data_IF_853781819714
#
_entry.id   IF_853781819714
#
_cell.length_a   1.000
_cell.length_b   1.000
_cell.length_c   1.000
_cell.angle_alpha   90.00
_cell.angle_beta   90.00
_cell.angle_gamma   90.00
#
_symmetry.space_group_name_H-M   'P 1'
#
loop_
_entity.id
_entity.type
_entity.pdbx_description
1 polymer ?
#
# COMPACT_ATOMS: atom_id res chain seq x y z
N UNK A 1 5.38 -20.32 -12.42
CA UNK A 1 5.86 -21.72 -10.90
C UNK A 1 4.88 -21.17 -9.71
N UNK A 2 4.88 -20.12 -9.30
CA UNK A 2 3.84 -19.51 -8.19
C UNK A 2 2.27 -19.70 -8.68
N UNK A 3 1.70 -19.70 -9.74
CA UNK A 3 0.88 -20.21 -10.10
C UNK A 3 0.39 -21.82 -9.74
N UNK A 4 1.41 -22.35 -10.34
CA UNK A 4 1.11 -23.68 -9.67
C UNK A 4 1.24 -24.29 -8.66
N UNK A 5 2.18 -23.61 -7.54
CA UNK A 5 2.25 -23.64 -5.80
C UNK A 5 0.97 -22.92 -5.67
N UNK A 6 0.50 -22.36 -5.71
CA UNK A 6 -0.68 -21.62 -5.09
C UNK A 6 -1.93 -22.37 -5.32
N UNK A 7 -1.86 -22.94 -6.40
CA UNK A 7 -3.24 -23.84 -7.30
C UNK A 7 -3.35 -25.44 -6.15
N UNK A 8 -2.18 -25.44 -5.50
CA UNK A 8 -1.82 -26.84 -4.53
C UNK A 8 -1.64 -26.34 -2.68
N UNK A 9 -2.08 -24.96 -2.57
CA UNK A 9 -1.77 -25.08 -0.88
C UNK A 9 -3.09 -25.17 -0.35
N UNK A 10 -3.76 -25.02 0.85
CA UNK A 10 -4.73 -25.05 1.73
C UNK A 10 -5.60 -23.48 1.13
N UNK A 11 -6.75 -24.36 0.98
CA UNK A 11 -7.83 -23.30 0.77
C UNK A 11 -8.39 -22.04 1.84
N UNK A 12 -7.63 -21.79 2.73
CA UNK A 12 -7.70 -20.85 3.95
C UNK A 12 -8.06 -19.82 3.22
N UNK A 13 -9.06 -18.81 3.46
CA UNK A 13 -9.46 -17.44 3.27
C UNK A 13 -8.55 -16.71 3.21
N UNK A 14 -8.54 -15.71 1.92
CA UNK A 14 -7.46 -14.78 2.07
C UNK A 14 -7.70 -13.28 2.11
N UNK A 15 -7.20 -12.61 3.33
CA UNK A 15 -7.54 -11.16 3.38
C UNK A 15 -6.44 -10.02 2.80
N UNK A 16 -6.93 -9.39 1.81
CA UNK A 16 -5.75 -9.24 1.24
C UNK A 16 -6.20 -7.46 1.31
N UNK A 17 -4.85 -6.51 2.17
CA UNK A 17 -5.04 -5.20 2.37
C UNK A 17 -3.87 -4.67 1.07
N UNK A 18 -4.63 -2.90 0.17
CA UNK A 18 -3.92 -3.14 -0.75
C UNK A 18 -3.51 -1.67 -1.09
N UNK A 19 -2.86 -0.48 -0.64
CA UNK A 19 -2.86 0.57 -1.02
C UNK A 19 -3.09 1.11 -2.44
N UNK A 20 -3.70 1.91 -2.89
CA UNK A 20 -3.92 2.60 -4.03
C UNK A 20 -2.57 3.17 -4.23
N UNK A 21 -2.04 4.49 -4.41
CA UNK A 21 -1.10 5.04 -4.68
C UNK A 21 0.11 4.65 -4.98
N UNK A 22 0.64 4.21 -6.21
CA UNK A 22 2.53 3.61 -6.46
C UNK A 22 1.98 2.58 -6.30
N UNK A 23 0.97 1.76 -6.11
CA UNK A 23 0.98 0.44 -5.08
C UNK A 23 0.01 -0.26 -6.51
N UNK A 24 -1.14 0.35 -6.58
CA UNK A 24 -1.71 -0.73 -7.84
C UNK A 24 -2.69 1.12 -8.99
N UNK A 25 -2.13 2.06 -8.42
CA UNK A 25 -2.66 3.54 -9.74
C UNK A 25 -0.98 4.11 -9.64
N UNK A 26 -0.79 4.19 -10.83
CA UNK A 26 0.22 5.20 -11.40
C UNK A 26 0.42 6.33 -11.22
N UNK A 27 -0.15 7.16 -10.54
CA UNK A 27 -1.00 8.46 -10.36
C UNK A 27 -0.35 9.08 -8.80
N UNK A 28 -0.36 10.24 -8.79
CA UNK A 28 0.39 11.16 -7.65
C UNK A 28 -0.67 12.05 -7.54
N UNK A 29 -1.69 12.23 -7.30
CA UNK A 29 -2.28 14.00 -7.18
C UNK A 29 -2.25 15.05 -6.48
N UNK A 30 -2.02 14.00 -5.21
CA UNK A 30 -1.72 14.99 -3.91
C UNK A 30 0.15 15.51 -4.29
N UNK A 31 0.87 15.09 -4.98
CA UNK A 31 2.06 15.31 -5.48
C UNK A 31 1.84 16.08 -6.08
N UNK A 32 1.21 16.60 -7.46
CA UNK A 32 0.89 17.35 -8.30
C UNK A 32 1.79 16.26 -9.12
N UNK A 33 2.18 15.04 -9.32
CA UNK A 33 2.81 14.57 -10.43
C UNK A 33 2.35 14.16 -11.61
N UNK A 34 3.25 14.24 -12.70
CA UNK A 34 2.55 13.78 -14.03
C UNK A 34 3.03 12.03 -13.71
N UNK A 35 2.07 11.26 -14.68
CA UNK A 35 2.18 10.07 -15.02
C UNK A 35 4.17 9.97 -15.74
N UNK A 36 4.29 10.74 -16.16
CA UNK A 36 5.90 10.79 -16.77
C UNK A 36 6.44 10.65 -15.76
N UNK A 37 6.49 11.48 -14.77
CA UNK A 37 7.09 12.25 -13.49
C UNK A 37 7.45 10.28 -12.72
N UNK A 38 5.96 9.84 -12.08
CA UNK A 38 5.76 8.84 -11.43
C UNK A 38 6.63 7.70 -12.63
N UNK A 39 6.59 7.34 -13.68
CA UNK A 39 7.21 6.14 -14.10
C UNK A 39 8.98 6.72 -14.33
N UNK A 40 9.19 7.73 -14.51
CA UNK A 40 10.70 8.06 -14.59
C UNK A 40 10.95 7.71 -13.29
N UNK A 41 10.50 8.16 -11.80
CA UNK A 41 10.79 7.51 -10.46
C UNK A 41 10.75 6.87 -10.67
N UNK A 42 10.09 5.25 -10.69
CA UNK A 42 9.77 3.74 -10.86
C UNK A 42 11.58 3.33 -11.42
N UNK A 43 12.05 3.84 -12.46
CA UNK A 43 13.23 3.47 -12.92
C UNK A 43 14.22 4.45 -12.21
N UNK A 44 13.97 4.92 -11.67
CA UNK A 44 15.13 5.68 -11.28
C UNK A 44 14.89 4.67 -9.80
N UNK A 45 14.17 4.16 -9.37
CA UNK A 45 14.03 2.82 -7.96
C UNK A 45 14.70 1.78 -8.39
N UNK A 46 15.00 1.29 -9.70
CA UNK A 46 15.13 -0.39 -10.25
C UNK A 46 16.53 -0.11 -10.86
N UNK A 47 16.92 1.13 -11.51
CA UNK A 47 18.57 0.98 -11.91
C UNK A 47 19.61 1.03 -10.89
N UNK A 48 20.52 0.18 -10.77
CA UNK A 48 21.68 0.20 -9.85
C UNK A 48 22.47 0.67 -10.32
N UNK A 49 23.41 1.49 -9.75
CA UNK A 49 24.70 2.04 -9.79
C UNK A 49 26.11 1.79 -8.88
N UNK A 50 26.80 2.36 -8.92
CA UNK A 50 27.87 2.76 -7.91
C UNK A 50 28.19 4.23 -7.86
N UNK A 51 28.04 4.69 -7.02
CA UNK A 51 28.47 5.92 -5.97
C UNK A 51 30.08 6.03 -6.06
N UNK A 52 30.47 6.99 -6.56
CA UNK A 52 31.63 7.61 -6.58
C UNK A 52 32.12 9.39 -6.56
N UNK A 53 33.37 9.69 -6.45
CA UNK A 53 33.16 11.19 -5.97
C UNK A 53 33.02 12.04 -6.98
N UNK A 54 32.81 11.67 -7.99
CA UNK A 54 32.13 12.33 -9.42
C UNK A 54 30.47 12.23 -9.40
N UNK A 55 30.22 11.05 -8.58
CA UNK A 55 28.60 10.85 -8.36
C UNK A 55 28.27 10.20 -8.55
N UNK A 56 26.73 9.69 -9.11
CA UNK A 56 26.52 7.95 -9.54
C UNK A 56 26.45 7.50 -10.32
N UNK A 57 27.32 6.05 -11.18
CA UNK A 57 26.69 5.71 -12.35
C UNK A 57 26.29 4.29 -12.86
N UNK A 58 25.53 4.43 -13.49
CA UNK A 58 24.65 3.14 -13.60
C UNK A 58 25.51 2.06 -13.97
N UNK A 59 25.01 0.45 -13.80
CA UNK A 59 25.23 -0.55 -13.93
C UNK A 59 24.68 -1.53 -14.28
N UNK A 60 23.82 -1.74 -13.50
CA UNK A 60 22.51 -2.48 -14.21
C UNK A 60 21.04 -1.83 -13.73
N UNK A 61 20.05 -2.25 -15.00
CA UNK A 61 19.09 -1.89 -15.37
C UNK A 61 18.09 -2.98 -14.29
N UNK A 62 16.46 -2.26 -14.27
CA UNK A 62 15.32 -3.30 -14.22
C UNK A 62 15.40 -4.56 -14.72
N UNK A 63 15.35 -5.53 -13.77
CA UNK A 63 15.44 -7.54 -14.30
C UNK A 63 16.27 -7.30 -14.47
N UNK A 64 17.72 -6.86 -15.22
CA UNK A 64 19.09 -7.53 -15.18
C UNK A 64 19.32 -8.14 -14.45
N UNK A 65 19.78 -9.51 -14.54
CA UNK A 65 20.73 -10.17 -14.01
C UNK A 65 22.21 -9.28 -13.72
N UNK A 66 22.99 -9.52 -12.65
CA UNK A 66 23.86 -9.28 -11.82
C UNK A 66 24.57 -9.23 -10.54
N UNK A 67 25.88 -8.89 -10.53
CA UNK A 67 25.99 -8.65 -8.96
C UNK A 67 25.86 -7.36 -8.63
N UNK A 68 25.15 -7.47 -7.53
CA UNK A 68 24.25 -5.99 -7.31
C UNK A 68 25.17 -5.56 -5.34
N UNK A 69 26.22 -6.41 -5.40
CA UNK A 69 27.35 -6.12 -4.15
C UNK A 69 27.74 -5.01 -4.23
N UNK A 70 27.48 -4.22 -3.10
CA UNK A 70 28.27 -2.49 -3.59
C UNK A 70 27.29 -1.24 -4.32
N UNK A 71 26.34 -2.06 -5.48
CA UNK A 71 25.16 -1.10 -5.99
C UNK A 71 24.32 -0.54 -4.84
N UNK A 72 24.04 0.51 -5.38
CA UNK A 72 22.47 1.50 -4.63
C UNK A 72 21.72 1.68 -6.13
N UNK A 73 20.38 1.87 -5.72
CA UNK A 73 19.36 2.27 -7.13
C UNK A 73 19.72 4.03 -6.83
N UNK A 74 19.13 4.69 -7.94
CA UNK A 74 19.48 5.89 -8.33
C UNK A 74 18.98 6.59 -6.73
N UNK A 75 17.42 6.54 -6.98
CA UNK A 75 16.50 7.34 -5.73
C UNK A 75 17.27 7.27 -4.38
N UNK A 76 17.86 6.27 -3.90
CA UNK A 76 18.78 5.75 -2.96
C UNK A 76 19.54 6.34 -2.57
N UNK A 77 20.03 6.84 -3.93
CA UNK A 77 21.75 7.51 -4.00
C UNK A 77 21.26 9.19 -3.71
N UNK A 78 20.04 9.75 -4.28
CA UNK A 78 19.58 10.64 -4.10
C UNK A 78 19.12 11.23 -2.74
N UNK A 79 18.20 10.48 -1.73
CA UNK A 79 18.02 9.75 -0.99
C UNK A 79 19.40 10.70 0.15
N UNK A 80 20.36 9.78 -0.15
CA UNK A 80 21.58 9.89 0.32
C UNK A 80 22.38 11.33 0.60
N UNK A 81 22.23 11.51 -0.73
CA UNK A 81 22.59 12.98 -0.97
C UNK A 81 22.03 14.39 -0.96
N UNK A 82 21.21 13.93 -0.82
CA UNK A 82 19.71 15.06 0.14
C UNK A 82 19.33 14.58 0.92
N UNK A 83 20.28 14.13 2.11
CA UNK A 83 19.90 13.61 3.44
C UNK A 83 19.64 14.57 4.64
N UNK A 84 18.98 14.31 5.37
CA UNK A 84 18.26 15.34 6.78
C UNK A 84 19.53 15.76 7.01
N UNK A 85 19.52 17.35 7.42
CA UNK A 85 20.82 17.92 8.09
C UNK A 85 21.01 17.81 9.22
N UNK A 86 22.25 17.79 9.80
CA UNK A 86 22.54 17.66 11.42
C UNK A 86 21.44 18.81 12.40
N UNK A 87 20.89 18.09 13.07
CA UNK A 87 19.86 18.71 14.41
C UNK A 87 18.67 19.59 13.77
N UNK A 88 18.66 19.16 12.58
CA UNK A 88 17.06 19.54 11.92
C UNK A 88 15.96 19.16 12.84
N UNK A 89 15.77 18.56 13.46
CA UNK A 89 14.93 18.32 14.48
C UNK A 89 15.05 19.13 16.01
N UNK A 90 15.73 19.86 16.44
CA UNK A 90 16.23 20.64 16.78
C UNK A 90 15.62 21.95 16.28
N UNK A 91 14.93 22.45 15.58
CA UNK A 91 14.45 23.61 14.51
C UNK A 91 12.98 23.57 14.70
N UNK A 92 12.53 25.06 15.16
CA UNK A 92 11.12 25.37 15.11
C UNK A 92 9.96 24.69 14.09
N UNK A 93 9.02 24.00 14.71
CA UNK A 93 8.01 23.29 13.38
C UNK A 93 8.09 24.08 12.25
N UNK A 94 8.27 25.01 11.84
CA UNK A 94 7.75 25.98 10.73
C UNK A 94 9.17 26.04 10.19
N UNK A 95 10.02 26.16 10.65
CA UNK A 95 11.89 25.68 10.10
C UNK A 95 11.95 24.35 9.44
N UNK A 96 11.41 23.61 10.42
CA UNK A 96 11.68 22.00 9.71
C UNK A 96 10.42 21.66 9.29
N UNK A 97 9.37 22.15 8.82
CA UNK A 97 8.43 21.80 7.70
C UNK A 97 9.13 22.70 6.28
N UNK A 98 9.44 23.68 6.65
CA UNK A 98 10.48 24.53 5.33
C UNK A 98 11.21 23.68 4.60
N UNK A 99 12.43 23.33 5.59
CA UNK A 99 13.65 22.53 5.60
C UNK A 99 12.97 21.06 4.35
N UNK A 100 12.59 20.38 5.50
CA UNK A 100 11.67 19.43 4.72
C UNK A 100 10.94 19.12 3.34
N UNK A 101 10.19 20.05 3.07
CA UNK A 101 9.71 20.96 2.08
C UNK A 101 11.15 20.61 0.77
N UNK A 102 11.93 21.38 0.86
CA UNK A 102 13.33 22.16 0.19
C UNK A 102 14.10 20.68 0.13
N UNK A 103 14.50 19.90 0.69
CA UNK A 103 15.05 18.77 0.51
C UNK A 103 13.73 17.53 -0.21
N UNK A 104 12.67 17.53 0.38
CA UNK A 104 12.11 16.63 -1.11
C UNK A 104 11.79 17.29 -2.12
N UNK A 105 11.94 18.34 -2.64
CA UNK A 105 11.94 19.19 -3.95
C UNK A 105 13.01 18.55 -4.80
N UNK A 106 14.26 18.98 -3.60
CA UNK A 106 15.61 18.32 -4.26
C UNK A 106 15.65 17.32 -4.87
N UNK A 107 14.67 16.12 -3.77
CA UNK A 107 15.01 14.78 -4.29
C UNK A 107 14.00 14.74 -5.37
N UNK A 108 12.82 14.84 -5.57
CA UNK A 108 11.66 14.65 -6.41
C UNK A 108 12.22 15.10 -8.04
N UNK A 109 13.22 16.57 -7.77
CA UNK A 109 13.50 16.71 -9.30
C UNK A 109 14.99 16.20 -9.72
N UNK A 110 15.26 15.49 -9.13
CA UNK A 110 16.45 14.49 -9.39
C UNK A 110 15.59 13.17 -9.97
N UNK A 111 14.68 12.83 -9.20
CA UNK A 111 14.13 11.72 -9.80
C UNK A 111 13.40 11.36 -10.91
N UNK A 112 12.60 12.50 -10.84
CA UNK A 112 11.60 13.88 -11.80
C UNK A 112 12.19 13.17 -13.16
N UNK A 113 13.91 13.63 -13.50
CA UNK A 113 14.39 13.45 -15.05
C UNK A 113 15.28 12.33 -15.25
N UNK A 114 15.60 11.40 -14.24
CA UNK A 114 16.57 10.78 -14.13
C UNK A 114 17.24 10.24 -15.46
N UNK A 115 16.12 9.78 -16.41
CA UNK A 115 16.40 9.09 -17.84
C UNK A 115 15.93 10.32 -19.18
N UNK A 116 16.14 11.52 -18.65
CA UNK A 116 16.58 12.85 -19.65
C UNK A 116 17.90 12.75 -20.40
N UNK A 117 17.98 13.17 -21.41
CA UNK A 117 19.18 13.29 -21.94
C UNK A 117 20.24 14.40 -21.24
N UNK A 118 21.27 13.99 -21.32
CA UNK A 118 22.32 14.19 -20.38
C UNK A 118 22.74 13.52 -18.51
N UNK A 119 21.20 12.98 -18.46
CA UNK A 119 20.95 12.77 -17.37
C UNK A 119 21.82 11.05 -16.88
N UNK A 120 21.73 10.84 -15.57
CA UNK A 120 22.48 9.25 -15.13
C UNK A 120 22.50 8.26 -15.64
N UNK A 121 20.83 8.25 -15.46
CA UNK A 121 19.44 7.40 -16.13
C UNK A 121 19.44 7.02 -18.35
N UNK A 122 20.05 8.26 -18.59
CA UNK A 122 19.64 8.15 -20.23
C UNK A 122 19.28 7.30 -20.71
N UNK A 123 20.59 6.17 -20.85
CA UNK A 123 20.07 4.71 -21.31
C UNK A 123 19.40 3.72 -21.15
N UNK A 124 18.42 4.33 -19.97
CA UNK A 124 17.64 3.44 -19.46
C UNK A 124 15.89 3.73 -19.35
N UNK A 125 15.42 4.85 -20.71
CA UNK A 125 14.51 5.12 -20.79
C UNK A 125 13.57 4.39 -21.55
N UNK A 126 14.23 3.53 -22.17
CA UNK A 126 13.46 2.56 -22.67
C UNK A 126 12.24 1.63 -21.75
N UNK A 127 13.06 1.74 -20.57
CA UNK A 127 12.24 1.34 -19.21
C UNK A 127 11.15 2.29 -19.30
N UNK A 128 10.93 3.31 -19.46
CA UNK A 128 10.00 4.59 -18.73
C UNK A 128 9.21 4.39 -20.06
N UNK A 129 9.46 4.03 -21.72
CA UNK A 129 8.89 3.98 -22.58
C UNK A 129 8.00 2.31 -22.15
N UNK A 130 8.69 1.35 -21.65
CA UNK A 130 7.61 0.17 -21.36
C UNK A 130 6.93 0.26 -20.32
N UNK A 131 7.15 1.03 -19.81
CA UNK A 131 5.96 1.47 -18.58
C UNK A 131 4.48 1.83 -19.04
N UNK A 132 4.67 2.99 -20.01
CA UNK A 132 3.70 4.04 -20.96
C UNK A 132 3.52 3.26 -21.99
N UNK A 133 3.93 2.51 -22.53
CA UNK A 133 3.33 1.30 -23.60
C UNK A 133 2.15 0.31 -22.89
N UNK A 134 2.08 0.01 -21.31
CA UNK A 134 1.68 -0.65 -20.97
C UNK A 134 0.51 -0.03 -20.06
N UNK A 135 0.33 1.24 -19.29
CA UNK A 135 -0.34 2.02 -19.03
C UNK A 135 -1.17 2.69 -20.30
N UNK A 136 -1.14 2.91 -21.29
CA UNK A 136 -1.38 3.29 -22.25
C UNK A 136 -2.32 2.57 -23.41
N UNK A 137 -2.27 1.47 -23.13
CA UNK A 137 -2.55 0.47 -23.88
C UNK A 137 -4.26 0.35 -23.22
N UNK A 138 -4.73 1.14 -22.07
CA UNK A 138 -5.78 1.13 -21.43
C UNK A 138 -6.31 2.48 -21.10
N UNK A 139 -6.43 2.99 -21.66
CA UNK A 139 -6.33 4.43 -21.71
C UNK A 139 -8.17 4.68 -21.21
N UNK A 140 -7.87 5.77 -20.17
CA UNK A 140 -8.94 6.16 -18.68
C UNK A 140 -9.11 4.44 -17.33
N UNK A 141 -8.36 3.45 -17.45
CA UNK A 141 -7.98 2.68 -16.59
C UNK A 141 -6.67 3.49 -15.74
N UNK A 142 -7.09 3.31 -14.51
CA UNK A 142 -6.20 3.66 -13.54
C UNK A 142 -5.05 2.98 -12.83
N UNK A 143 -6.06 1.51 -12.42
CA UNK A 143 -5.55 0.09 -12.26
C UNK A 143 -4.40 -0.66 -12.72
N UNK A 144 -3.17 -0.90 -12.34
CA UNK A 144 -2.36 -1.52 -12.89
C UNK A 144 -2.72 -2.77 -13.46
N UNK A 145 -2.54 -3.50 -14.67
CA UNK A 145 -2.83 -4.95 -15.70
C UNK A 145 -3.18 -6.05 -14.37
N UNK A 146 -1.40 -6.22 -13.72
CA UNK A 146 -1.03 -6.73 -12.97
C UNK A 146 -2.12 -7.76 -11.74
N UNK A 147 -3.20 -5.91 -10.88
CA UNK A 147 -3.74 -6.49 -10.03
C UNK A 147 -4.90 -7.35 -10.93
N UNK A 148 -5.22 -6.92 -11.92
CA UNK A 148 -6.70 -7.83 -12.54
C UNK A 148 -6.13 -9.17 -12.51
N UNK A 149 -5.21 -9.13 -13.43
CA UNK A 149 -4.75 -10.97 -13.57
C UNK A 149 -4.26 -11.80 -11.73
N UNK A 150 -4.26 -10.95 -11.22
CA UNK A 150 -4.03 -11.66 -9.36
C UNK A 150 -5.51 -11.45 -9.05
N UNK A 151 -6.53 -10.60 -9.08
CA UNK A 151 -7.98 -11.07 -9.08
C UNK A 151 -8.60 -11.86 -9.70
N UNK A 152 -8.46 -12.14 -11.15
CA UNK A 152 -8.72 -13.36 -12.18
C UNK A 152 -7.77 -14.70 -11.15
N UNK A 153 -7.23 -14.72 -11.28
CA UNK A 153 -6.29 -16.12 -10.83
C UNK A 153 -6.76 -16.78 -9.02
N UNK A 154 -6.63 -15.85 -8.40
CA UNK A 154 -8.07 -16.47 -7.30
C UNK A 154 -9.12 -16.74 -7.14
N UNK A 155 -9.72 -16.17 -8.62
CA UNK A 155 -10.99 -16.51 -8.85
C UNK A 155 -11.31 -17.76 -9.60
N UNK A 156 -10.60 -17.97 -10.24
CA UNK A 156 -9.96 -18.97 -11.49
C UNK A 156 -9.66 -20.71 -10.67
N UNK A 157 -8.91 -20.04 -9.38
CA UNK A 157 -8.80 -21.18 -8.01
C UNK A 157 -9.82 -21.66 -7.40
N UNK A 158 -10.80 -20.50 -7.63
CA UNK A 158 -12.29 -20.40 -6.68
C UNK A 158 -11.91 -20.05 -5.04
N UNK A 159 -10.79 -19.45 -4.82
CA UNK A 159 -10.16 -18.67 -3.59
C UNK A 159 -10.85 -17.98 -3.28
N UNK A 160 -12.19 -17.94 -2.14
CA UNK A 160 -12.39 -16.87 -1.66
C UNK A 160 -11.49 -15.45 -0.87
N UNK A 161 -11.40 -14.47 -0.80
CA UNK A 161 -10.93 -13.47 -0.54
C UNK A 161 -11.75 -12.27 0.49
N UNK A 162 -10.99 -11.54 1.24
CA UNK A 162 -11.86 -9.90 1.28
C UNK A 162 -10.90 -9.23 0.67
N UNK A 163 -11.37 -8.29 0.18
CA UNK A 163 -10.27 -7.31 -0.66
C UNK A 163 -10.63 -5.38 0.42
N UNK A 164 -9.44 -4.93 0.58
CA UNK A 164 -9.68 -3.87 1.12
C UNK A 164 -9.21 -2.78 0.70
N UNK A 165 -9.45 -1.86 -0.05
CA UNK A 165 -8.46 -0.87 -0.98
C UNK A 165 -8.16 0.06 0.52
N UNK A 166 -6.83 0.25 0.40
CA UNK A 166 -6.73 1.35 1.89
C UNK A 166 -6.00 2.51 0.67
N UNK A 167 -6.31 3.89 1.35
CA UNK A 167 -4.92 5.15 1.00
C UNK A 167 -5.18 6.51 2.49
N UNK A 168 -4.31 7.11 2.03
CA UNK A 168 -4.29 7.83 2.71
C UNK A 168 -4.83 9.29 2.16
N UNK A 169 -5.05 9.05 0.64
CA UNK A 169 -5.25 10.10 -0.51
C UNK A 169 -7.30 10.32 -1.10
N UNK A 170 -7.17 10.57 -1.88
CA UNK A 170 -8.50 11.02 -2.56
C UNK A 170 -9.02 9.92 -3.94
N UNK A 171 -8.19 9.39 -4.13
CA UNK A 171 -8.26 8.23 -4.78
C UNK A 171 -9.35 7.39 -5.26
N UNK A 172 -9.56 6.81 -4.11
CA UNK A 172 -10.42 5.94 -3.37
C UNK A 172 -11.85 5.39 -4.77
N UNK A 173 -12.94 6.82 -4.88
CA UNK A 173 -14.21 6.63 -5.55
C UNK A 173 -13.70 6.23 -7.08
N UNK A 174 -12.43 6.49 -7.74
CA UNK A 174 -12.32 6.08 -9.02
C UNK A 174 -11.88 4.94 -9.16
N UNK A 175 -10.70 4.65 -8.24
CA UNK A 175 -10.37 2.73 -7.95
C UNK A 175 -11.75 2.15 -7.76
N UNK A 176 -12.90 2.44 -6.59
CA UNK A 176 -14.05 1.72 -6.74
C UNK A 176 -14.82 1.17 -8.26
N UNK A 177 -15.05 2.65 -9.12
CA UNK A 177 -15.82 2.82 -9.80
C UNK A 177 -14.67 2.03 -11.06
N UNK A 178 -13.46 1.78 -11.19
CA UNK A 178 -13.17 0.83 -12.14
C UNK A 178 -12.87 -0.31 -11.53
N UNK A 179 -12.64 -0.57 -10.60
CA UNK A 179 -13.14 -2.31 -10.06
C UNK A 179 -14.75 -2.65 -10.79
N UNK A 180 -16.06 -1.95 -10.46
CA UNK A 180 -16.90 -1.93 -10.69
C UNK A 180 -16.69 -2.61 -12.36
N UNK A 181 -16.25 -1.54 -13.30
CA UNK A 181 -16.43 -1.97 -14.25
C UNK A 181 -16.09 -3.26 -14.60
N UNK A 182 -14.66 -3.46 -13.99
CA UNK A 182 -14.09 -4.44 -14.22
C UNK A 182 -14.66 -5.86 -13.98
N UNK A 183 -15.82 -6.02 -12.91
CA UNK A 183 -16.72 -7.26 -12.24
C UNK A 183 -17.64 -7.08 -13.22
N UNK A 184 -18.38 -6.14 -13.68
CA UNK A 184 -19.14 -5.92 -15.04
C UNK A 184 -18.83 -6.09 -16.08
N UNK A 185 -17.90 -6.61 -16.27
CA UNK A 185 -16.69 -6.97 -17.82
C UNK A 185 -17.13 -5.69 -18.66
N UNK A 186 -17.33 -4.38 -18.11
CA UNK A 186 -17.33 -3.47 -18.98
C UNK A 186 -15.95 -2.79 -19.82
N UNK A 187 -15.12 -3.14 -18.27
CA UNK A 187 -13.29 -3.14 -18.42
C UNK A 187 -12.88 -2.98 -19.38
N UNK A 188 -11.54 -2.88 -20.00
CA UNK A 188 -10.73 -3.47 -21.03
C UNK A 188 -10.40 -5.31 -20.84
N UNK A 189 -9.60 -5.38 -19.05
CA UNK A 189 -9.37 -6.35 -18.23
C UNK A 189 -10.77 -6.98 -18.23
N UNK A 190 -11.39 -8.46 -18.40
CA UNK A 190 -12.09 -8.93 -18.25
C UNK A 190 -12.08 -10.25 -16.74
N UNK A 191 -13.49 -9.65 -16.00
CA UNK A 191 -13.52 -11.35 -14.92
C UNK A 191 -13.59 -12.22 -15.42
N UNK A 192 -12.53 -13.40 -14.52
CA UNK A 192 -12.32 -14.37 -14.81
C UNK A 192 -12.74 -15.33 -13.66
N UNK A 193 -13.43 -16.42 -13.98
CA UNK A 193 -13.03 -17.70 -13.12
C UNK A 193 -14.53 -17.37 -12.38
N UNK A 194 -14.95 -18.34 -10.82
CA UNK A 194 -15.77 -18.97 -10.06
C UNK A 194 -15.79 -17.59 -9.44
N UNK A 195 -15.46 -16.98 -8.70
CA UNK A 195 -15.78 -15.93 -7.67
C UNK A 195 -16.35 -15.09 -7.93
N UNK A 196 -15.31 -14.68 -9.03
CA UNK A 196 -16.27 -12.95 -9.75
C UNK A 196 -17.15 -12.98 -10.33
N UNK A 197 -17.33 -14.53 -11.45
CA UNK A 197 -19.03 -14.82 -11.68
C UNK A 197 -19.60 -14.75 -10.45
N UNK A 198 -19.48 -15.14 -9.18
CA UNK A 198 -20.59 -15.20 -7.82
C UNK A 198 -20.71 -13.75 -7.60
N UNK A 199 -19.82 -13.00 -7.61
CA UNK A 199 -19.56 -11.41 -7.00
C UNK A 199 -20.39 -10.74 -8.29
N UNK A 200 -20.50 -10.61 -9.00
CA UNK A 200 -20.81 -10.16 -10.33
C UNK A 200 -23.00 -10.43 -10.54
N UNK A 201 -23.18 -11.79 -9.93
CA UNK A 201 -24.48 -12.38 -10.17
C UNK A 201 -24.87 -11.92 -8.45
N UNK A 202 -24.50 -11.72 -7.84
CA UNK A 202 -25.01 -10.84 -6.51
C UNK A 202 -24.37 -9.99 -5.91
N UNK A 203 -24.09 -9.20 -7.19
CA UNK A 203 -23.36 -7.50 -6.73
C UNK A 203 -23.84 -6.44 -5.66
N UNK A 204 -23.04 -6.23 -4.97
CA UNK A 204 -23.75 -5.47 -3.84
C UNK A 204 -22.81 -4.17 -3.91
N UNK A 205 -22.66 -3.29 -3.97
CA UNK A 205 -21.63 -1.87 -4.24
C UNK A 205 -20.52 -1.81 -2.81
N UNK A 206 -19.74 -1.55 -3.16
CA UNK A 206 -18.73 -1.32 -1.73
C UNK A 206 -18.62 -0.88 -1.24
N UNK A 207 -18.68 -1.07 0.44
CA UNK A 207 -19.04 -0.69 1.49
C UNK A 207 -17.66 0.30 1.91
N UNK A 208 -17.47 2.00 2.35
CA UNK A 208 -16.65 2.71 2.51
C UNK A 208 -16.48 3.12 3.89
N UNK A 209 -15.80 3.05 4.39
CA UNK A 209 -15.00 3.53 5.61
C UNK A 209 -13.68 4.10 5.95
N UNK A 210 -13.63 4.81 7.28
CA UNK A 210 -12.13 5.75 7.82
C UNK A 210 -12.28 5.15 8.98
N UNK A 211 -10.78 5.10 9.36
CA UNK A 211 -9.90 4.73 10.38
C UNK A 211 -9.69 5.97 10.74
N UNK A 212 -9.78 6.42 11.87
CA UNK A 212 -9.40 7.43 12.90
C UNK A 212 -8.27 7.13 14.20
N UNK A 213 -7.08 7.82 14.31
CA UNK A 213 -6.49 7.71 15.31
C UNK A 213 -6.13 8.91 16.36
N UNK A 214 -6.33 8.89 17.36
CA UNK A 214 -6.12 9.73 18.21
C UNK A 214 -5.24 9.60 19.64
N UNK A 215 -4.09 9.56 19.89
CA UNK A 215 -3.29 9.04 20.78
C UNK A 215 -3.30 7.52 20.97
N UNK A 216 -3.80 7.28 22.26
CA UNK A 216 -4.02 5.52 22.20
C UNK A 216 -5.70 5.50 21.89
N UNK A 217 -6.51 6.23 21.51
CA UNK A 217 -7.61 5.78 20.61
C UNK A 217 -7.60 5.48 19.27
N UNK A 218 -9.05 4.08 19.43
CA UNK A 218 -8.74 4.32 17.61
C UNK A 218 -10.31 4.00 17.31
N UNK A 219 -10.83 4.78 16.26
CA UNK A 219 -11.87 4.74 15.78
C UNK A 219 -12.40 4.08 14.37
N UNK A 220 -13.23 3.16 14.72
CA UNK A 220 -13.52 2.91 12.78
C UNK A 220 -14.87 3.47 12.42
N UNK A 221 -15.16 3.95 11.63
CA UNK A 221 -16.22 4.98 10.51
C UNK A 221 -16.72 4.03 9.72
N UNK A 222 -18.24 4.07 9.59
CA UNK A 222 -18.47 3.36 8.07
C UNK A 222 -19.32 3.97 7.50
N UNK A 223 -18.87 4.04 6.11
CA UNK A 223 -19.71 5.03 5.19
C UNK A 223 -18.47 5.91 4.47
N UNK A 224 -17.68 6.88 5.56
CA UNK A 224 -17.11 7.86 4.98
C UNK A 224 -15.88 7.21 3.82
N UNK A 225 -15.44 8.01 2.70
CA UNK A 225 -15.28 7.39 1.32
C UNK A 225 -13.60 8.72 1.53
N UNK A 226 -14.01 9.50 2.36
CA UNK A 226 -12.94 10.49 2.54
C UNK A 226 -12.13 10.46 3.99
N UNK A 227 -10.99 11.07 4.28
CA UNK A 227 -10.44 11.37 5.55
C UNK A 227 -11.18 11.73 6.56
N UNK A 228 -10.81 11.24 7.76
CA UNK A 228 -12.31 11.83 9.14
C UNK A 228 -11.13 13.33 9.37
N UNK A 229 -11.98 13.90 9.46
CA UNK A 229 -11.61 15.40 9.69
C UNK A 229 -11.86 15.77 11.70
N UNK A 230 -11.00 15.73 12.66
CA UNK A 230 -11.71 16.21 14.12
C UNK A 230 -10.91 17.88 14.15
N UNK A 231 -11.72 18.43 14.93
CA UNK A 231 -11.30 19.87 15.32
C UNK A 231 -10.60 20.02 16.20
N UNK A 232 -9.93 20.28 16.83
CA UNK A 232 -9.56 20.69 17.99
C UNK A 232 -9.64 22.01 18.46
N UNK A 233 -10.44 22.50 19.47
CA UNK A 233 -10.50 24.17 20.15
C UNK A 233 -9.09 24.74 20.23
N UNK A 234 -8.89 26.02 20.27
CA UNK A 234 -7.73 26.74 20.44
C UNK A 234 -7.38 25.98 21.81
N UNK A 235 -5.71 26.28 22.16
CA UNK A 235 -5.10 25.43 23.24
C UNK A 235 -5.33 24.30 23.84
N UNK A 236 -6.40 23.71 23.07
CA UNK A 236 -7.00 22.16 23.29
C UNK A 236 -6.20 21.06 22.61
N UNK A 237 -5.09 19.94 23.53
CA UNK A 237 -4.06 19.25 22.76
C UNK A 237 -4.98 18.09 22.65
N UNK A 238 -5.72 17.76 23.37
CA UNK A 238 -6.76 16.64 23.49
C UNK A 238 -8.40 16.53 23.70
N UNK A 239 -9.26 15.63 22.99
CA UNK A 239 -10.54 15.90 22.84
C UNK A 239 -10.86 14.59 23.80
N UNK A 240 -12.12 14.80 24.53
CA UNK A 240 -12.74 13.03 24.66
C UNK A 240 -13.33 12.30 24.02
N UNK A 241 -12.84 11.25 24.17
CA UNK A 241 -13.17 9.74 23.11
C UNK A 241 -14.90 10.33 22.44
N UNK A 242 -15.79 11.03 23.72
CA UNK A 242 -16.66 11.58 22.80
C UNK A 242 -16.93 12.66 22.25
N UNK A 243 -16.82 13.38 22.43
CA UNK A 243 -16.53 14.75 21.55
C UNK A 243 -15.77 14.36 20.34
N UNK A 244 -14.57 13.57 20.02
CA UNK A 244 -14.58 12.81 19.25
C UNK A 244 -15.53 12.52 18.17
N UNK A 245 -15.82 10.98 18.93
CA UNK A 245 -17.33 10.49 18.32
C UNK A 245 -18.23 11.68 18.10
N UNK A 246 -18.76 12.18 18.73
CA UNK A 246 -19.50 13.14 18.34
C UNK A 246 -18.71 14.04 16.47
N UNK A 247 -18.39 14.78 16.92
CA UNK A 247 -17.25 15.11 15.22
C UNK A 247 -17.36 13.70 14.28
N UNK A 248 -16.89 13.26 14.40
CA UNK A 248 -16.79 11.75 13.66
C UNK A 248 -18.00 11.53 12.92
N UNK A 249 -19.14 11.05 13.86
CA UNK A 249 -20.33 11.21 13.22
C UNK A 249 -21.44 12.37 12.49
N UNK A 250 -20.16 13.50 11.98
CA UNK A 250 -20.76 14.39 11.19
C UNK A 250 -20.21 14.35 10.25
N UNK A 251 -19.36 13.31 9.69
CA UNK A 251 -18.50 13.13 8.80
C UNK A 251 -19.63 12.76 7.73
N UNK A 252 -18.97 13.21 6.22
CA UNK A 252 -20.58 12.90 5.23
C UNK A 252 -20.62 11.27 4.95
N UNK A 253 -21.51 10.94 4.64
CA UNK A 253 -22.20 9.38 4.63
C UNK A 253 -21.54 8.89 5.87
N UNK A 254 -21.27 9.57 6.98
CA UNK A 254 -21.15 8.57 8.33
C UNK A 254 -22.40 7.79 8.87
N UNK A 255 -22.42 6.87 9.10
CA UNK A 255 -23.42 5.79 9.34
C UNK A 255 -23.07 5.56 10.40
N UNK A 256 -22.11 5.00 11.24
CA UNK A 256 -21.69 4.37 12.16
C UNK A 256 -20.05 4.86 12.81
N UNK A 257 -20.01 5.13 14.24
CA UNK A 257 -18.99 5.41 14.98
C UNK A 257 -18.23 4.28 15.87
N UNK A 258 -17.37 3.75 15.39
CA UNK A 258 -17.17 2.54 16.80
C UNK A 258 -15.57 3.05 17.21
N UNK A 259 -15.27 3.33 18.52
CA UNK A 259 -14.33 3.40 19.21
C UNK A 259 -13.94 1.92 19.39
N UNK A 260 -13.04 1.27 18.84
CA UNK A 260 -12.41 -0.37 18.86
C UNK A 260 -10.92 -0.26 19.09
N UNK A 261 -10.45 -1.26 18.99
CA UNK A 261 -8.93 -1.70 19.73
C UNK A 261 -8.63 -2.74 18.07
N UNK A 262 -7.77 -3.23 17.94
CA UNK A 262 -6.79 -3.85 17.56
C UNK A 262 -7.49 -5.49 16.97
N UNK A 263 -8.23 -5.99 17.86
CA UNK A 263 -8.77 -7.12 18.14
C UNK A 263 -10.56 -6.99 17.30
N UNK A 264 -11.25 -5.87 17.74
CA UNK A 264 -12.27 -5.95 17.63
C UNK A 264 -12.07 -4.83 16.28
N UNK A 265 -11.30 -3.96 15.77
CA UNK A 265 -11.08 -3.67 14.06
C UNK A 265 -10.77 -4.52 13.22
N UNK A 266 -9.86 -6.10 13.86
CA UNK A 266 -10.24 -7.12 12.75
C UNK A 266 -11.12 -7.52 12.51
N UNK A 267 -11.99 -7.99 13.55
CA UNK A 267 -13.30 -8.46 13.00
C UNK A 267 -14.57 -7.23 12.23
N UNK A 268 -14.42 -5.93 12.66
CA UNK A 268 -15.13 -4.69 12.36
C UNK A 268 -14.79 -4.86 10.94
N UNK A 269 -13.37 -4.77 10.17
CA UNK A 269 -13.14 -4.67 8.94
C UNK A 269 -13.71 -5.71 8.11
N UNK A 270 -13.68 -7.28 8.50
CA UNK A 270 -13.86 -8.37 7.98
C UNK A 270 -15.09 -8.50 7.75
N UNK A 271 -16.23 -7.91 8.84
CA UNK A 271 -17.69 -8.15 8.98
C UNK A 271 -18.49 -6.84 8.35
N UNK A 272 -17.57 -5.49 8.27
CA UNK A 272 -18.14 -4.35 6.89
C UNK A 272 -18.07 -4.71 5.57
N UNK A 273 -16.72 -5.37 4.98
CA UNK A 273 -16.66 -5.83 3.79
C UNK A 273 -17.64 -6.96 3.16
N UNK A 274 -17.57 -7.75 3.97
CA UNK A 274 -18.21 -8.46 3.93
C UNK A 274 -20.05 -8.48 4.14
N UNK A 275 -20.43 -7.52 3.84
CA UNK A 275 -21.72 -6.82 3.54
C UNK A 275 -21.64 -6.32 1.94
N UNK A 276 -20.65 -6.23 1.40
CA UNK A 276 -19.99 -5.89 -0.09
C UNK A 276 -19.82 -6.89 -0.95
N UNK A 277 -19.72 -8.08 -0.57
CA UNK A 277 -19.30 -9.07 -1.77
C UNK A 277 -17.55 -9.43 -0.55
N UNK A 278 -17.89 -8.93 -0.23
CA UNK A 278 -15.96 -8.71 0.85
C UNK A 278 -15.14 -8.03 -0.17
N UNK A 279 -15.48 -6.97 -0.62
CA UNK A 279 -14.84 -6.10 -1.16
C UNK A 279 -15.12 -4.63 -0.26
N UNK A 280 -14.37 -3.63 0.45
CA UNK A 280 -14.47 -2.50 1.00
C UNK A 280 -13.02 -1.82 0.72
N UNK A 281 -13.71 0.11 0.75
CA UNK A 281 -12.87 0.93 0.40
C UNK A 281 -12.73 1.32 2.01
N UNK A 282 -11.04 1.50 2.62
CA UNK A 282 -10.80 2.12 3.60
C UNK A 282 -9.93 3.57 3.52
N UNK A 283 -10.37 4.39 4.31
CA UNK A 283 -9.25 5.80 3.94
C UNK A 283 -8.47 5.74 5.68
N UNK A 284 -7.37 5.38 5.67
CA UNK A 284 -6.09 5.96 6.73
C UNK A 284 -6.65 7.31 7.37
N UNK A 285 -5.87 7.39 8.44
CA UNK A 285 -6.01 9.17 8.91
C UNK A 285 -4.46 9.38 8.87
N UNK A 286 -3.89 9.96 7.01
CA UNK A 286 -3.13 10.74 7.30
C UNK A 286 -2.32 11.36 8.33
N UNK A 287 -2.89 12.38 9.02
CA UNK A 287 -2.36 13.24 10.17
C UNK A 287 -1.94 12.62 11.98
N UNK A 288 -2.59 11.39 12.06
CA UNK A 288 -2.03 11.02 12.90
C UNK A 288 -0.24 10.20 12.33
N UNK A 289 -0.33 9.81 11.19
CA UNK A 289 0.93 8.93 10.68
C UNK A 289 1.63 10.32 10.78
N UNK A 290 1.82 10.82 10.17
CA UNK A 290 2.62 12.62 9.91
C UNK A 290 3.02 13.19 11.50
N UNK A 291 2.06 12.76 12.81
CA UNK A 291 2.38 13.40 13.73
C UNK A 291 3.79 12.45 14.22
N UNK A 292 3.65 11.00 13.89
CA UNK A 292 4.68 10.16 14.60
C UNK A 292 5.55 10.03 13.69
N UNK A 293 5.96 11.29 13.04
CA UNK A 293 7.38 11.56 12.10
C UNK A 293 7.36 9.90 10.96
N UNK A 294 5.80 9.89 10.55
CA UNK A 294 6.14 8.63 9.45
C UNK A 294 6.27 7.38 10.06
N UNK A 295 6.64 7.02 11.23
CA UNK A 295 6.84 5.69 11.15
C UNK A 295 5.50 4.85 11.65
N UNK A 296 6.00 2.98 11.60
CA UNK A 296 4.84 2.38 11.45
C UNK A 296 4.03 2.35 12.55
N UNK A 297 4.15 2.85 14.13
CA UNK A 297 3.31 2.88 14.96
C UNK A 297 2.41 4.00 14.62
N UNK A 298 2.24 5.06 14.04
CA UNK A 298 1.51 5.88 13.14
C UNK A 298 0.76 5.89 11.92
N UNK A 299 1.11 4.30 11.24
CA UNK A 299 0.94 3.99 9.84
C UNK A 299 -0.26 3.22 10.04
N UNK A 300 -0.57 2.60 8.98
CA UNK A 300 -1.96 1.89 8.17
C UNK A 300 -2.47 0.63 9.47
N UNK A 301 -3.32 0.63 9.91
CA UNK A 301 -3.41 -0.12 10.90
C UNK A 301 -3.96 -1.69 10.44
N UNK A 302 -3.20 -2.69 10.63
CA UNK A 302 -3.00 -3.94 10.24
C UNK A 302 -2.89 -5.15 11.09
N UNK A 303 -4.45 -5.48 11.56
CA UNK A 303 -4.40 -6.73 13.21
C UNK A 303 -4.73 -7.61 11.95
N UNK A 304 -3.60 -8.89 12.59
CA UNK A 304 -3.65 -10.36 11.76
C UNK A 304 -3.76 -11.57 12.82
N UNK A 305 -4.17 -12.46 12.75
CA UNK A 305 -4.79 -13.38 13.48
C UNK A 305 -3.38 -14.14 12.86
N UNK A 306 -2.43 -14.27 14.45
CA UNK A 306 -1.64 -15.39 14.03
C UNK A 306 -1.79 -17.37 14.56
N UNK A 307 -1.32 -17.68 13.71
CA UNK A 307 -1.37 -19.64 14.64
C UNK A 307 -1.08 -19.54 15.72
N UNK A 308 -2.04 -20.06 16.99
CA UNK A 308 -1.50 -20.23 18.12
C UNK A 308 -1.48 -21.73 18.19
N UNK A 309 -0.72 -22.44 19.05
CA UNK A 309 -1.01 -24.00 19.10
C UNK A 309 -2.20 -24.07 19.98
N UNK A 310 -2.63 -23.09 20.85
CA UNK A 310 -3.84 -23.35 21.40
C UNK A 310 -5.22 -22.94 20.87
N UNK A 311 -5.26 -22.76 19.43
CA UNK A 311 -6.55 -22.52 18.81
C UNK A 311 -6.66 -23.22 17.84
N UNK A 312 -7.43 -23.79 17.65
CA UNK A 312 -7.95 -25.25 16.86
C UNK A 312 -8.06 -24.90 15.69
N UNK A 313 -8.70 -23.84 15.39
CA UNK A 313 -8.97 -23.28 13.65
C UNK A 313 -7.58 -22.14 13.08
N UNK A 314 -7.16 -23.10 12.21
CA UNK A 314 -6.19 -22.08 11.07
C UNK A 314 -6.76 -20.31 10.65
N UNK A 315 -6.27 -19.89 10.87
CA UNK A 315 -6.61 -18.50 10.33
C UNK A 315 -6.11 -18.01 9.10
N UNK A 316 -7.11 -17.06 8.38
CA UNK A 316 -6.80 -16.60 7.49
C UNK A 316 -5.69 -16.15 6.67
N UNK A 317 -5.03 -16.40 5.91
CA UNK A 317 -3.50 -15.59 4.78
C UNK A 317 -4.29 -14.56 5.11
N UNK A 318 -2.91 -13.27 5.01
CA UNK A 318 -3.08 -12.06 5.04
C UNK A 318 -1.80 -11.55 3.98
N UNK A 319 -2.17 -10.51 3.49
CA UNK A 319 -1.03 -9.89 3.12
C UNK A 319 -1.69 -8.62 2.87
N UNK A 320 -0.88 -7.61 2.92
CA UNK A 320 -0.68 -6.00 2.94
C UNK A 320 0.02 -5.40 1.36
N UNK A 321 -0.51 -4.80 0.51
CA UNK A 321 0.67 -4.55 -0.48
C UNK A 321 0.66 -3.04 0.00
N UNK A 322 1.83 -2.07 -0.44
CA UNK A 322 2.09 -1.02 -0.26
C UNK A 322 3.67 -0.88 -0.97
N UNK A 323 3.81 0.08 -1.49
CA UNK A 323 5.26 0.88 -2.04
C UNK A 323 6.30 1.09 -1.25
N UNK A 324 5.67 1.62 0.28
CA UNK A 324 6.40 2.43 1.33
C UNK A 324 6.21 1.67 2.45
N UNK A 325 6.31 -0.31 2.09
CA UNK A 325 6.78 -0.62 3.17
C UNK A 325 8.44 -0.95 3.14
N UNK A 326 8.79 -1.00 4.33
CA UNK A 326 10.43 -0.91 4.55
C UNK A 326 10.23 -2.44 5.70
N UNK A 327 10.73 -3.55 5.23
CA UNK A 327 10.44 -4.88 5.99
C UNK A 327 12.05 -4.81 7.29
N UNK A 328 11.02 -4.77 8.54
CA UNK A 328 12.49 -4.31 9.57
C UNK A 328 13.02 -2.81 10.10
N UNK A 329 12.40 -2.22 8.97
CA UNK A 329 12.70 -0.90 9.49
C UNK A 329 11.46 0.13 9.98
N UNK A 330 11.63 1.29 11.54
CA UNK A 330 10.54 1.71 11.93
C UNK A 330 10.12 2.47 10.77
N UNK A 331 10.21 2.59 9.82
CA UNK A 331 9.91 3.93 8.45
C UNK A 331 9.03 2.97 7.48
N UNK A 332 8.54 1.82 8.00
CA UNK A 332 7.65 1.35 7.20
C UNK A 332 6.03 1.91 7.48
N UNK A 333 5.27 1.79 6.04
CA UNK A 333 3.93 2.58 6.53
C UNK A 333 3.03 2.13 7.16
N UNK A 334 3.05 0.32 7.77
CA UNK A 334 1.84 -0.37 8.29
C UNK A 334 2.39 -0.71 9.39
N UNK A 335 1.60 -0.47 10.49
CA UNK A 335 1.09 -1.06 11.54
C UNK A 335 0.85 -2.25 12.02
N UNK A 336 1.56 -3.39 11.69
CA UNK A 336 1.57 -5.08 11.90
C UNK A 336 1.29 -5.12 13.61
N UNK A 337 -0.27 -5.34 13.76
CA UNK A 337 -0.55 -6.13 15.05
C UNK A 337 -0.98 -7.88 15.30
N UNK A 338 -0.41 -8.25 16.15
CA UNK A 338 -1.74 -9.75 16.47
C UNK A 338 -2.21 -8.88 16.85
N UNK A 339 -4.04 -9.04 16.07
CA UNK A 339 -4.75 -8.88 16.93
C UNK A 339 -5.53 -9.27 17.75
N UNK A 340 -4.90 -10.62 18.57
CA UNK A 340 -5.52 -10.81 19.46
C UNK A 340 -5.34 -10.31 21.18
N UNK A 341 -3.56 -10.21 20.72
CA UNK A 341 -2.87 -9.37 22.08
C UNK A 341 -2.63 -7.57 22.07
N UNK A 342 -2.79 -7.38 20.36
CA UNK A 342 -2.62 -6.28 20.04
C UNK A 342 -0.87 -5.88 20.16
N UNK A 343 0.14 -6.94 20.03
CA UNK A 343 1.43 -6.07 19.98
C UNK A 343 1.87 -6.21 18.93
N UNK A 344 2.86 -5.61 18.73
CA UNK A 344 3.70 -5.18 17.91
C UNK A 344 3.94 -6.45 17.06
N UNK A 345 3.83 -6.87 15.57
CA UNK A 345 5.02 -7.84 15.11
C UNK A 345 6.01 -7.56 14.32
N UNK A 346 7.25 -7.53 15.22
CA UNK A 346 8.32 -6.70 14.69
C UNK A 346 9.21 -8.13 14.11
N UNK A 347 9.81 -7.44 13.12
CA UNK A 347 11.34 -8.48 12.92
C UNK A 347 11.09 -8.64 11.29
N UNK A 348 12.34 -8.73 10.93
CA UNK A 348 12.44 -9.03 9.18
C UNK A 348 11.32 -10.21 8.35
N UNK A 349 11.48 -11.16 9.86
CA UNK A 349 10.92 -12.49 9.31
C UNK A 349 9.89 -12.67 9.68
N UNK A 350 8.94 -12.11 10.94
CA UNK A 350 7.95 -12.00 10.54
C UNK A 350 6.91 -11.12 9.76
N UNK A 351 7.38 -9.40 9.85
CA UNK A 351 7.08 -8.96 8.48
C UNK A 351 6.51 -9.52 7.29
N UNK A 352 7.82 -9.82 7.04
CA UNK A 352 7.85 -10.78 5.58
C UNK A 352 6.56 -12.06 5.27
N UNK A 353 5.93 -11.94 6.46
CA UNK A 353 4.65 -13.39 6.28
C UNK A 353 3.57 -12.80 6.06
N UNK A 354 3.39 -11.07 6.20
CA UNK A 354 2.20 -10.35 6.12
C UNK A 354 2.87 -9.34 5.21
N UNK A 355 3.51 -8.72 4.75
CA UNK A 355 3.77 -7.39 4.81
C UNK A 355 4.69 -7.71 2.92
N UNK A 356 4.05 -6.66 1.71
CA UNK A 356 4.97 -6.81 0.58
C UNK A 356 5.31 -4.93 -0.03
N UNK A 357 6.32 -4.76 0.49
CA UNK A 357 6.67 -3.93 -0.90
C UNK A 357 7.01 -4.23 -1.71
N UNK A 358 5.49 -3.49 -2.26
CA UNK A 358 5.70 -3.24 -3.84
C UNK A 358 6.48 -2.52 -4.78
N UNK A 359 6.61 -3.21 -5.55
CA UNK A 359 7.78 -2.57 -6.70
C UNK A 359 6.98 -2.22 -7.86
N UNK A 360 6.48 -0.68 -7.74
CA UNK A 360 5.94 -0.29 -9.03
C UNK A 360 5.94 -0.13 -10.18
N UNK A 361 7.47 -0.40 -10.83
CA UNK A 361 7.73 -0.89 -12.25
C UNK A 361 7.52 -2.06 -12.10
N UNK A 362 7.38 -3.24 -11.58
CA UNK A 362 7.39 -4.68 -11.91
C UNK A 362 5.55 -4.84 -11.54
N UNK A 363 5.31 -4.29 -10.90
CA UNK A 363 3.74 -3.95 -10.87
C UNK A 363 2.97 -3.43 -12.23
N UNK A 364 3.48 -3.02 -12.93
CA UNK A 364 3.17 -2.39 -14.42
C UNK A 364 3.05 -3.38 -15.12
N UNK A 365 4.69 -3.70 -15.57
CA UNK A 365 6.00 -4.49 -16.68
C UNK A 365 5.15 -6.09 -16.45
N UNK A 366 5.03 -6.80 -15.03
CA UNK A 366 4.59 -8.20 -15.09
C UNK A 366 3.63 -8.15 -14.29
N UNK A 367 3.04 -8.77 -15.57
CA UNK A 367 1.64 -9.49 -15.43
C UNK A 367 1.47 -10.48 -13.85
N UNK A 368 2.47 -11.40 -13.49
CA UNK A 368 2.42 -12.21 -12.59
C UNK A 368 2.42 -11.28 -11.65
N UNK A 369 2.70 -10.46 -11.29
CA UNK A 369 4.36 -9.83 -9.77
C UNK A 369 2.96 -9.54 -9.03
N UNK A 370 1.84 -9.68 -8.67
CA UNK A 370 1.20 -10.26 -7.44
C UNK A 370 0.69 -11.58 -7.19
N UNK A 371 0.77 -11.80 -8.13
CA UNK A 371 0.91 -13.51 -8.00
C UNK A 371 2.01 -14.40 -7.68
N UNK A 372 3.02 -13.63 -8.20
CA UNK A 372 4.37 -14.00 -7.47
C UNK A 372 4.46 -13.42 -5.94
N UNK A 373 4.17 -12.23 -6.02
CA UNK A 373 4.67 -11.73 -4.53
C UNK A 373 3.49 -12.61 -3.10
N UNK A 374 2.11 -12.95 -3.98
CA UNK A 374 1.34 -14.00 -2.78
C UNK A 374 1.99 -15.23 -3.02
N UNK A 375 2.23 -15.98 -3.73
CA UNK A 375 3.27 -17.55 -3.42
C UNK A 375 4.27 -17.43 -2.32
N UNK A 376 5.13 -16.52 -2.88
CA UNK A 376 6.11 -15.65 -1.51
C UNK A 376 5.36 -15.85 -0.18
N UNK A 377 4.71 -15.24 0.13
CA UNK A 377 3.61 -15.04 1.39
C UNK A 377 2.80 -16.13 1.78
N UNK A 378 2.69 -16.95 0.84
CA UNK A 378 1.68 -17.80 1.31
C UNK A 378 2.71 -19.12 2.12
N UNK A 379 3.63 -19.09 1.15
CA UNK A 379 4.66 -20.57 1.74
C UNK A 379 5.75 -19.71 3.17
N UNK A 380 5.42 -18.65 3.19
CA UNK A 380 6.03 -18.12 4.44
C UNK A 380 5.39 -17.97 5.95
N UNK A 381 3.66 -17.82 5.50
CA UNK A 381 2.59 -18.54 6.25
C UNK A 381 2.37 -19.53 6.92
N UNK A 382 2.96 -20.71 5.78
CA UNK A 382 3.05 -21.88 6.10
C UNK A 382 3.65 -22.92 6.83
N UNK A 383 4.92 -21.63 6.61
CA UNK A 383 6.85 -22.44 7.16
C UNK A 383 6.36 -22.27 8.70
N UNK A 384 5.35 -22.30 9.65
CA UNK A 384 5.27 -22.25 10.95
C UNK A 384 5.97 -20.91 11.74
N UNK A 385 6.34 -20.49 13.04
CA UNK A 385 6.87 -19.74 13.53
C UNK A 385 8.34 -20.16 13.36
N UNK A 386 9.57 -20.16 13.04
CA UNK A 386 10.86 -20.50 13.06
C UNK A 386 11.29 -20.00 14.36
N UNK A 387 12.06 -21.22 14.93
CA UNK A 387 12.15 -21.73 16.55
C UNK A 387 13.21 -20.85 16.64
#
# INVERSE_FOLDING_TARGET
MSRLFLERCPRRHLVINVDINKTIIQVDSAGGRTMEDVVNSNVAANVWGRPSCEGWTAVIGPGQPGDHSGLIAYDEYIDKKYAEPPGMHELPRAEREQAWKQISEMRRSAVRIFTHDGQAGENYKRYVEQQLAVLMAAPGCLIVPSFFEFINTLSEFNWSFTLLFRTFGNELDSVLREWRDFVHGRHVYQPRGEVLRRIRDTYVEEVTGCIFRDKDELFFCQGPDKAAVVTYPDGVETLLPEDIRTQLKQLPSCTEVHQTNFATLHDQLLGYAGRSNGVAGIVDYYPYWAQQAERRCGGKVFPVLIQSPAAPEEPPFYVFFDDNIFIGDDRSIVDLRDARTGEELRGKEVEAKYTVRVNPYEAIVNNDYFVDCLAVMVKLQLMGPLE
#
